data_IF_771553967170
#
_entry.id   IF_771553967170
#
_cell.length_a   1.000
_cell.length_b   1.000
_cell.length_c   1.000
_cell.angle_alpha   90.00
_cell.angle_beta   90.00
_cell.angle_gamma   90.00
#
_symmetry.space_group_name_H-M   'P 1'
#
loop_
_entity.id
_entity.type
_entity.pdbx_description
1 polymer ?
#
# COMPACT_ATOMS: atom_id res chain seq x y z
N UNK A 1 -2.77 12.27 -19.16
CA UNK A 1 -2.73 13.05 -18.40
C UNK A 1 -1.24 12.94 -17.65
N UNK A 2 -1.84 11.90 -16.63
CA UNK A 2 -0.71 11.53 -15.76
C UNK A 2 1.10 11.82 -16.14
N UNK A 3 1.00 10.93 -17.28
CA UNK A 3 2.58 11.00 -17.93
C UNK A 3 2.87 12.48 -18.63
N UNK A 4 2.12 13.31 -19.01
CA UNK A 4 2.58 14.56 -18.98
C UNK A 4 2.97 15.32 -18.14
N UNK A 5 2.25 15.35 -16.56
CA UNK A 5 2.71 15.95 -15.71
C UNK A 5 3.54 15.45 -15.24
N UNK A 6 4.58 13.80 -15.27
CA UNK A 6 5.67 13.17 -14.89
C UNK A 6 6.89 14.02 -15.42
N UNK A 7 6.44 13.77 -16.73
CA UNK A 7 7.54 14.56 -17.78
C UNK A 7 8.05 16.17 -17.48
N UNK A 8 6.76 16.95 -17.08
CA UNK A 8 6.87 17.90 -17.25
C UNK A 8 7.77 18.37 -15.65
N UNK A 9 7.63 17.97 -14.86
CA UNK A 9 8.55 17.60 -13.42
C UNK A 9 9.98 16.83 -13.49
N UNK A 10 9.97 16.44 -14.42
CA UNK A 10 11.12 15.20 -14.82
C UNK A 10 11.70 14.20 -13.73
N UNK A 11 9.79 13.85 -13.56
CA UNK A 11 10.06 12.53 -12.73
C UNK A 11 9.77 11.07 -13.90
N UNK A 12 10.35 9.95 -13.13
CA UNK A 12 10.09 8.76 -13.45
C UNK A 12 9.18 7.92 -12.70
N UNK A 13 7.84 7.49 -13.58
CA UNK A 13 6.78 6.74 -12.59
C UNK A 13 7.28 6.08 -11.41
N UNK A 14 8.59 4.91 -11.90
CA UNK A 14 8.94 4.53 -10.54
C UNK A 14 9.64 4.95 -9.37
N UNK A 15 9.70 5.95 -9.47
CA UNK A 15 10.50 7.17 -8.50
C UNK A 15 9.37 7.86 -7.81
N UNK A 16 7.89 8.03 -8.00
CA UNK A 16 7.07 8.51 -7.99
C UNK A 16 6.41 7.25 -6.91
N UNK A 17 6.19 6.01 -7.65
CA UNK A 17 6.03 4.62 -6.82
C UNK A 17 6.52 4.40 -5.99
N UNK A 18 7.97 4.16 -5.89
CA UNK A 18 8.96 4.32 -4.45
C UNK A 18 8.93 5.04 -3.56
N UNK A 19 8.67 6.64 -3.72
CA UNK A 19 8.70 7.58 -2.90
C UNK A 19 7.46 7.40 -2.20
N UNK A 20 6.33 7.05 -2.87
CA UNK A 20 4.95 6.74 -1.67
C UNK A 20 5.38 5.27 -0.98
N UNK A 21 6.11 4.38 -1.31
CA UNK A 21 6.05 3.30 -0.98
C UNK A 21 7.04 3.96 0.26
N UNK A 22 8.13 4.24 0.65
CA UNK A 22 9.06 4.88 1.46
C UNK A 22 7.97 5.37 2.29
N UNK A 23 7.39 6.42 1.86
CA UNK A 23 6.55 7.31 2.76
C UNK A 23 5.73 6.60 3.80
N UNK A 24 4.78 5.73 3.10
CA UNK A 24 3.75 4.82 4.10
C UNK A 24 4.12 3.96 4.00
N UNK A 25 4.60 2.72 3.74
CA UNK A 25 5.26 1.68 3.71
C UNK A 25 6.15 1.24 4.95
N UNK A 26 7.43 2.28 4.50
CA UNK A 26 8.66 2.51 5.08
C UNK A 26 9.73 1.24 3.70
N UNK A 27 11.03 2.22 4.20
CA UNK A 27 12.06 1.61 3.15
C UNK A 27 12.75 1.12 4.42
N UNK A 28 13.57 0.11 4.03
CA UNK A 28 14.88 -0.62 4.78
C UNK A 28 15.67 0.05 4.61
N UNK A 29 16.81 1.17 4.87
CA UNK A 29 18.09 1.82 4.58
C UNK A 29 19.26 1.13 4.82
N UNK A 30 19.17 0.30 6.02
CA UNK A 30 20.20 -0.20 6.34
C UNK A 30 20.05 -1.46 7.50
N UNK A 31 21.36 -2.01 8.23
CA UNK A 31 20.77 -2.49 9.35
C UNK A 31 22.27 -2.03 10.31
N UNK A 32 21.55 -2.05 11.39
CA UNK A 32 22.32 -1.91 12.49
C UNK A 32 22.79 -2.91 13.25
N UNK A 33 23.68 -3.53 14.01
CA UNK A 33 24.76 -4.06 15.14
C UNK A 33 24.61 -4.05 16.14
N UNK A 34 24.15 -4.50 17.22
CA UNK A 34 24.09 -4.89 18.70
C UNK A 34 24.72 -5.79 19.06
N UNK A 35 25.83 -6.12 19.51
CA UNK A 35 26.50 -7.10 20.01
C UNK A 35 26.59 -8.67 18.59
N UNK A 36 25.59 -9.16 19.28
CA UNK A 36 25.16 -10.81 18.16
C UNK A 36 23.76 -10.26 17.35
N UNK A 37 23.23 -9.21 17.45
CA UNK A 37 21.76 -8.94 16.96
C UNK A 37 21.86 -8.23 15.96
N UNK A 38 20.93 -8.26 14.63
CA UNK A 38 20.80 -7.76 13.54
C UNK A 38 19.75 -6.38 13.85
N UNK A 39 19.79 -5.32 13.32
CA UNK A 39 18.46 -4.68 13.51
C UNK A 39 18.21 -3.89 12.31
N UNK A 40 17.03 -4.22 11.44
CA UNK A 40 17.22 -3.04 10.79
C UNK A 40 16.58 -1.65 10.48
N UNK A 41 17.40 -0.96 9.71
CA UNK A 41 16.61 0.68 10.18
C UNK A 41 15.34 0.67 8.96
N UNK A 42 15.27 1.27 9.24
CA UNK A 42 13.26 2.06 8.24
C UNK A 42 13.07 3.35 8.17
N UNK A 43 13.11 3.69 7.23
CA UNK A 43 12.78 5.44 7.12
C UNK A 43 11.46 5.40 6.69
N UNK A 44 10.61 6.04 7.18
CA UNK A 44 8.95 6.23 6.62
C UNK A 44 8.40 7.45 7.12
N UNK A 45 7.53 8.07 6.59
CA UNK A 45 6.36 9.28 6.99
C UNK A 45 6.50 9.04 8.50
N UNK A 46 6.41 10.01 9.26
CA UNK A 46 5.74 10.35 10.67
C UNK A 46 4.26 9.44 10.31
N UNK A 47 3.57 8.88 12.03
CA UNK A 47 3.24 8.55 11.94
C UNK A 47 1.68 9.28 11.90
N UNK A 48 1.60 10.35 12.48
CA UNK A 48 0.39 11.50 12.06
C UNK A 48 0.09 12.22 10.46
N UNK A 49 1.20 11.76 9.72
CA UNK A 49 1.14 12.36 8.50
C UNK A 49 0.28 11.07 7.47
N UNK A 50 0.62 9.85 8.17
CA UNK A 50 0.13 8.79 7.53
C UNK A 50 -1.46 8.07 7.67
N UNK A 51 -2.42 8.86 8.66
CA UNK A 51 -3.79 8.46 8.99
C UNK A 51 -4.60 8.78 8.22
N UNK A 52 -4.47 10.05 7.51
CA UNK A 52 -5.50 10.62 6.77
C UNK A 52 -4.96 10.33 5.03
N UNK A 53 -5.86 9.29 4.35
CA UNK A 53 -5.57 8.79 2.94
C UNK A 53 -5.72 10.32 2.07
N UNK A 54 -7.11 11.46 2.84
CA UNK A 54 -7.05 12.46 1.92
C UNK A 54 -6.02 13.55 1.67
N UNK A 55 -4.71 13.65 2.31
CA UNK A 55 -4.07 14.03 2.75
C UNK A 55 -2.39 13.42 2.54
N UNK A 56 -2.84 12.58 1.34
CA UNK A 56 -1.72 11.60 -0.02
C UNK A 56 -1.36 12.54 -0.72
N UNK A 57 -2.17 13.27 -1.18
CA UNK A 57 -1.96 14.34 -2.21
C UNK A 57 -1.22 15.23 -1.71
N UNK A 58 -1.07 15.82 -0.72
CA UNK A 58 0.24 16.92 -0.26
C UNK A 58 1.68 15.93 -0.05
N UNK A 59 1.90 14.89 -0.69
CA UNK A 59 2.90 14.47 -0.37
C UNK A 59 4.01 15.08 -1.21
N UNK A 60 5.23 15.72 -0.59
CA UNK A 60 6.05 16.06 -1.05
C UNK A 60 7.05 14.91 -1.97
N UNK A 61 7.13 14.71 -3.31
CA UNK A 61 8.18 13.77 -3.66
C UNK A 61 9.31 15.00 -4.71
N UNK A 62 10.75 14.30 -4.62
CA UNK A 62 11.80 15.04 -5.22
C UNK A 62 12.15 13.71 -6.24
N UNK A 63 12.45 15.10 -7.22
CA UNK A 63 12.73 14.24 -8.95
C UNK A 63 13.92 13.82 -8.27
N UNK A 64 14.91 13.35 -9.54
CA UNK A 64 16.52 12.73 -9.76
C UNK A 64 16.67 14.66 -9.82
N UNK A 65 16.34 15.34 -10.63
CA UNK A 65 16.55 16.55 -10.78
C UNK A 65 16.79 17.71 -9.60
N UNK A 66 16.07 17.01 -8.29
CA UNK A 66 16.22 17.92 -7.04
C UNK A 66 15.23 18.94 -6.90
N UNK A 67 14.17 18.57 -8.18
CA UNK A 67 12.68 19.25 -7.92
C UNK A 67 11.63 18.69 -6.82
N UNK A 68 11.19 19.28 -6.01
CA UNK A 68 10.31 19.11 -5.55
C UNK A 68 8.53 19.58 -5.72
N UNK A 69 7.39 18.03 -5.85
CA UNK A 69 6.59 18.40 -6.23
C UNK A 69 5.59 17.16 -5.36
N UNK A 70 4.27 18.35 -5.44
CA UNK A 70 2.89 17.40 -4.49
C UNK A 70 2.76 15.96 -5.52
N UNK A 71 2.25 14.77 -4.86
CA UNK A 71 1.83 14.07 -5.46
C UNK A 71 0.54 14.31 -6.40
N UNK A 72 -0.45 15.31 -6.02
CA UNK A 72 -1.86 15.64 -6.31
C UNK A 72 -1.59 15.89 -7.74
N UNK A 73 -0.22 16.88 -7.94
CA UNK A 73 0.08 17.61 -9.78
C UNK A 73 0.92 16.29 -10.47
N UNK A 74 1.01 14.99 -10.15
CA UNK A 74 2.26 13.61 -10.54
C UNK A 74 0.89 13.16 -11.11
N UNK A 75 -0.16 12.94 -10.31
CA UNK A 75 -0.90 11.59 -9.89
C UNK A 75 -2.78 11.82 -9.47
N UNK A 76 -3.65 11.45 -10.09
CA UNK A 76 -4.83 11.23 -9.94
C UNK A 76 -5.04 10.87 -8.83
N UNK A 77 -5.31 10.98 -7.14
CA UNK A 77 -5.29 10.13 -6.56
C UNK A 77 -7.12 9.97 -6.10
N UNK A 78 -7.61 8.62 -5.71
CA UNK A 78 -8.91 8.46 -5.64
C UNK A 78 -9.23 7.21 -4.69
N UNK A 79 -9.77 7.63 -3.77
CA UNK A 79 -10.48 6.59 -2.51
C UNK A 79 -11.37 5.54 -3.50
N UNK A 80 -10.98 4.48 -3.56
CA UNK A 80 -12.04 3.43 -3.88
C UNK A 80 -12.03 2.07 -2.52
N UNK A 81 -13.38 1.44 -3.27
CA UNK A 81 -13.64 0.26 -2.41
C UNK A 81 -12.84 -0.83 -2.90
N UNK A 82 -12.54 -1.89 -2.78
CA UNK A 82 -11.69 -3.28 -3.02
C UNK A 82 -11.67 -3.74 -2.06
N UNK A 83 -11.40 -5.35 -2.25
CA UNK A 83 -11.21 -6.81 -1.65
C UNK A 83 -10.35 -6.80 -0.78
N UNK A 84 -10.61 -6.92 0.78
CA UNK A 84 -9.86 -6.68 1.67
C UNK A 84 -8.66 -8.10 1.41
N UNK A 85 -8.97 -9.08 0.89
CA UNK A 85 -8.21 -10.22 0.43
C UNK A 85 -8.77 -11.06 -0.69
N UNK A 86 -7.95 -11.64 -0.96
CA UNK A 86 -8.10 -12.84 -2.32
C UNK A 86 -7.94 -14.05 -1.91
N UNK A 87 -8.43 -14.66 -1.96
CA UNK A 87 -8.46 -16.49 -1.73
C UNK A 87 -8.13 -17.13 -2.52
N UNK A 88 -7.61 -18.19 -2.47
CA UNK A 88 -6.90 -18.86 -3.40
C UNK A 88 -7.32 -20.60 -2.79
N UNK A 89 -7.88 -20.96 -3.58
CA UNK A 89 -7.81 -22.57 -3.26
C UNK A 89 -7.38 -23.17 -4.91
N UNK A 90 -6.52 -24.81 -5.09
CA UNK A 90 -5.72 -24.85 -6.44
C UNK A 90 -5.72 -23.73 -7.30
N UNK A 91 -4.86 -23.16 -6.92
CA UNK A 91 -4.86 -21.92 -7.83
C UNK A 91 -5.94 -20.56 -8.47
N UNK A 92 -7.58 -21.04 -8.10
CA UNK A 92 -8.55 -20.01 -8.72
C UNK A 92 -8.77 -19.63 -7.16
N UNK A 93 -9.53 -18.72 -7.37
CA UNK A 93 -9.71 -17.59 -6.41
C UNK A 93 -10.99 -18.26 -5.86
N UNK A 94 -11.60 -18.46 -4.70
CA UNK A 94 -12.89 -18.73 -4.05
C UNK A 94 -13.33 -17.80 -3.02
N UNK A 95 -14.21 -17.99 -2.75
CA UNK A 95 -15.04 -17.26 -1.46
C UNK A 95 -15.74 -18.14 -0.67
N UNK A 96 -15.22 -18.09 0.42
CA UNK A 96 -15.62 -19.19 1.77
C UNK A 96 -17.11 -18.35 1.81
N UNK A 97 -17.79 -19.49 2.35
CA UNK A 97 -19.53 -19.66 2.86
C UNK A 97 -19.42 -20.15 4.06
N UNK A 98 -19.58 -19.82 5.29
CA UNK A 98 -19.37 -20.64 6.62
C UNK A 98 -20.65 -20.58 7.19
N UNK A 99 -21.44 -21.55 7.43
CA UNK A 99 -22.30 -21.58 7.95
C UNK A 99 -22.30 -22.33 9.83
N UNK A 100 -23.24 -21.91 10.64
CA UNK A 100 -23.18 -22.77 12.12
C UNK A 100 -24.43 -23.03 12.05
N UNK A 101 -24.27 -24.49 12.69
CA UNK A 101 -25.42 -25.61 12.58
C UNK A 101 -25.85 -25.60 14.10
N UNK A 102 -27.05 -25.50 14.80
CA UNK A 102 -27.91 -25.86 15.85
C UNK A 102 -27.62 -27.06 16.52
N UNK A 103 -28.08 -27.99 15.04
CA UNK A 103 -28.53 -29.87 15.24
C UNK A 103 -26.74 -29.97 15.11
N UNK A 104 -26.69 -31.49 15.75
CA UNK A 104 -25.24 -32.52 15.45
C UNK A 104 -25.33 -32.70 14.15
N UNK A 105 -26.18 -33.18 13.52
CA UNK A 105 -26.00 -34.06 12.32
C UNK A 105 -25.77 -32.73 11.45
N UNK A 106 -24.85 -32.55 10.59
CA UNK A 106 -24.40 -31.87 9.96
C UNK A 106 -24.64 -31.89 8.09
N UNK A 107 -25.14 -33.16 8.05
CA UNK A 107 -25.68 -34.15 6.97
C UNK A 107 -27.02 -33.24 6.67
N UNK A 108 -27.80 -32.94 7.41
CA UNK A 108 -29.15 -32.26 7.84
C UNK A 108 -29.12 -30.83 7.10
N UNK A 109 -28.16 -30.48 7.14
CA UNK A 109 -27.95 -29.26 6.73
C UNK A 109 -28.54 -28.43 5.61
N UNK A 110 -29.52 -27.71 5.51
CA UNK A 110 -30.46 -27.15 4.74
C UNK A 110 -30.08 -25.54 4.40
N UNK A 111 -29.38 -24.87 3.87
CA UNK A 111 -29.44 -23.89 3.56
C UNK A 111 -31.09 -23.10 2.87
N UNK A 112 -31.35 -22.10 3.36
CA UNK A 112 -32.61 -21.25 2.60
C UNK A 112 -32.33 -20.47 2.03
#
# INVERSE_FOLDING_TARGET
MAERALLRWGFNPLDVLNGVQTAYQGEQVGQVYEDVRVFNVTVRLEADRRTKAEEAGTLLLRSPAGIYAPLNELATIRQTSGRYGVLHEGGRRIQIVTANTTSSDIGAFRPR
#
